data_IF_910789486213
#
_entry.id   IF_910789486213
#
_cell.length_a   1.000
_cell.length_b   1.000
_cell.length_c   1.000
_cell.angle_alpha   90.00
_cell.angle_beta   90.00
_cell.angle_gamma   90.00
#
_symmetry.space_group_name_H-M   'P 1'
#
loop_
_entity.id
_entity.type
_entity.pdbx_description
1 polymer ?
#
# COMPACT_ATOMS: atom_id res chain seq x y z
N UNK A 1 -19.18 43.36 22.19
CA UNK A 1 -17.96 42.60 23.00
C UNK A 1 -18.91 40.93 22.04
N UNK A 2 -20.16 40.74 21.95
CA UNK A 2 -20.21 39.16 21.69
C UNK A 2 -19.98 38.38 20.40
N UNK A 3 -19.99 39.72 19.24
CA UNK A 3 -20.38 39.50 17.80
C UNK A 3 -19.05 39.03 17.17
N UNK A 4 -17.59 39.60 17.76
CA UNK A 4 -16.41 39.24 17.25
C UNK A 4 -16.01 37.38 17.95
N UNK A 5 -16.29 37.11 19.12
CA UNK A 5 -16.04 35.82 19.67
C UNK A 5 -16.81 34.62 18.41
N UNK A 6 -18.05 35.15 17.90
CA UNK A 6 -18.76 34.10 17.57
C UNK A 6 -18.29 33.69 16.32
N UNK A 7 -17.89 34.93 15.30
CA UNK A 7 -16.78 34.88 14.24
C UNK A 7 -15.82 34.38 14.43
N UNK A 8 -14.96 34.46 15.02
CA UNK A 8 -13.45 33.73 15.47
C UNK A 8 -13.55 32.17 15.64
N UNK A 9 -14.54 31.83 16.53
CA UNK A 9 -15.25 30.48 16.75
C UNK A 9 -15.46 29.61 15.38
N UNK A 10 -16.53 30.45 14.70
CA UNK A 10 -17.00 30.05 13.25
C UNK A 10 -15.42 29.83 12.13
N UNK A 11 -14.75 30.52 12.24
CA UNK A 11 -13.49 30.34 11.83
C UNK A 11 -12.32 29.32 12.29
N UNK A 12 -12.23 29.09 13.36
CA UNK A 12 -11.42 27.71 14.29
C UNK A 12 -12.19 26.57 13.83
N UNK A 13 -13.79 26.69 13.61
CA UNK A 13 -14.51 25.73 13.23
C UNK A 13 -14.23 25.07 11.63
N UNK A 14 -14.21 26.22 11.01
CA UNK A 14 -14.31 26.07 9.31
C UNK A 14 -12.44 25.23 9.06
N UNK A 15 -11.47 26.09 9.60
CA UNK A 15 -9.75 25.80 9.93
C UNK A 15 -9.76 24.49 10.46
N UNK A 16 -10.61 23.61 11.27
CA UNK A 16 -10.52 22.46 11.92
C UNK A 16 -10.93 21.50 10.72
N UNK A 17 -12.15 22.03 10.26
CA UNK A 17 -12.94 20.96 9.38
C UNK A 17 -11.65 20.86 8.02
N UNK A 18 -11.02 22.14 7.53
CA UNK A 18 -10.62 22.01 6.32
C UNK A 18 -9.30 20.97 6.47
N UNK A 19 -8.46 21.62 7.93
CA UNK A 19 -7.41 20.78 7.98
C UNK A 19 -7.90 19.03 8.64
N UNK A 20 -8.77 19.05 9.06
CA UNK A 20 -9.33 17.11 9.21
C UNK A 20 -9.84 16.83 7.78
N UNK A 21 -10.30 17.16 6.80
CA UNK A 21 -10.66 17.03 5.22
C UNK A 21 -8.98 16.60 4.70
N UNK A 22 -8.32 17.61 5.16
CA UNK A 22 -6.76 17.24 4.26
C UNK A 22 -5.65 16.22 4.71
N UNK A 23 -6.38 15.57 6.40
CA UNK A 23 -5.56 14.51 6.72
C UNK A 23 -5.90 13.70 6.08
N UNK A 24 -4.84 12.51 5.88
CA UNK A 24 -4.87 11.74 5.34
C UNK A 24 -5.85 10.61 6.44
N UNK A 25 -6.70 10.05 6.89
CA UNK A 25 -7.27 9.19 7.49
C UNK A 25 -6.62 7.96 7.56
N UNK A 26 -5.94 7.23 8.66
CA UNK A 26 -5.38 6.15 8.12
C UNK A 26 -6.04 5.09 7.70
N UNK A 27 -5.97 4.63 6.43
CA UNK A 27 -6.72 3.79 5.24
C UNK A 27 -7.00 2.33 5.85
N UNK A 28 -7.71 1.77 6.12
CA UNK A 28 -8.56 0.86 7.14
C UNK A 28 -7.04 -0.46 6.07
N UNK A 29 -6.79 -1.57 7.02
CA UNK A 29 -5.63 -1.95 6.40
C UNK A 29 -6.16 -3.56 6.45
N UNK A 30 -6.03 -4.05 5.35
CA UNK A 30 -6.56 -5.63 5.23
C UNK A 30 -5.20 -6.59 5.74
N UNK A 31 -5.28 -7.28 6.77
CA UNK A 31 -4.14 -7.80 7.31
C UNK A 31 -4.43 -9.11 6.53
N UNK A 32 -3.57 -9.55 6.22
CA UNK A 32 -3.07 -11.72 6.09
C UNK A 32 -2.12 -12.11 6.81
N UNK A 33 -2.47 -12.74 7.64
CA UNK A 33 -1.52 -13.73 8.50
C UNK A 33 -1.06 -15.04 8.17
N UNK A 34 0.24 -15.07 7.75
CA UNK A 34 0.94 -16.55 7.37
C UNK A 34 1.47 -17.26 8.89
N UNK A 35 1.68 -18.33 8.84
CA UNK A 35 2.40 -18.95 9.70
C UNK A 35 4.16 -18.50 9.64
N UNK A 36 4.87 -18.33 10.41
CA UNK A 36 6.14 -17.79 10.55
C UNK A 36 7.33 -18.24 9.63
N UNK A 37 8.44 -17.61 9.05
CA UNK A 37 8.52 -18.00 7.72
C UNK A 37 10.29 -17.86 8.39
N UNK A 38 10.93 -18.84 7.53
CA UNK A 38 12.35 -19.51 8.16
C UNK A 38 12.93 -18.06 8.10
N UNK A 39 14.85 -17.61 8.42
CA UNK A 39 15.04 -16.81 7.91
C UNK A 39 15.74 -16.85 6.23
N UNK A 40 15.82 -17.79 6.25
CA UNK A 40 16.26 -17.92 4.51
C UNK A 40 14.55 -17.43 3.55
N UNK A 41 13.44 -17.85 4.18
CA UNK A 41 12.51 -17.50 2.99
C UNK A 41 11.80 -15.93 3.25
N UNK A 42 12.18 -15.72 4.11
CA UNK A 42 12.04 -14.18 4.73
C UNK A 42 13.05 -13.59 3.74
N UNK A 43 14.23 -13.97 3.74
CA UNK A 43 15.41 -13.02 2.82
C UNK A 43 15.14 -13.37 1.38
N UNK A 44 14.39 -14.59 0.77
CA UNK A 44 13.84 -14.44 -0.46
C UNK A 44 12.45 -13.11 -0.99
N UNK A 45 11.32 -13.38 0.21
CA UNK A 45 10.74 -12.58 0.00
C UNK A 45 11.19 -10.92 0.12
N UNK A 46 12.08 -10.68 0.67
CA UNK A 46 12.84 -9.40 1.03
C UNK A 46 13.54 -8.95 -0.15
N UNK A 47 14.22 -9.80 -1.08
CA UNK A 47 14.78 -9.95 -2.44
C UNK A 47 13.75 -9.66 -3.50
N UNK A 48 12.39 -10.56 -3.46
CA UNK A 48 11.73 -10.21 -4.70
C UNK A 48 11.08 -9.04 -4.59
N UNK A 49 11.03 -8.30 -3.05
CA UNK A 49 10.12 -7.04 -3.05
C UNK A 49 11.48 -6.11 -3.50
N UNK A 50 12.81 -6.34 -2.80
CA UNK A 50 14.10 -5.18 -3.36
C UNK A 50 13.18 -5.11 -5.41
N UNK A 51 13.33 -6.54 -6.48
CA UNK A 51 13.91 -6.74 -7.68
C UNK A 51 12.20 -5.86 -7.44
N UNK A 52 11.31 -5.72 -6.85
CA UNK A 52 9.91 -5.07 -7.45
C UNK A 52 10.33 -3.98 -7.58
N UNK A 53 10.75 -3.76 -6.17
CA UNK A 53 10.77 -1.98 -5.91
C UNK A 53 12.01 -1.49 -7.10
N UNK A 54 13.32 -1.87 -7.36
CA UNK A 54 14.03 -1.78 -8.27
C UNK A 54 13.65 -1.76 -9.82
N UNK A 55 12.77 -2.47 -9.98
CA UNK A 55 12.27 -2.60 -11.25
C UNK A 55 11.39 -1.40 -12.09
N UNK A 56 10.46 -1.00 -10.61
CA UNK A 56 9.93 -0.07 -10.64
C UNK A 56 10.30 1.48 -9.90
N UNK A 57 11.14 1.95 -9.44
CA UNK A 57 11.84 3.24 -8.96
C UNK A 57 11.58 4.35 -9.50
N UNK A 58 11.49 4.20 -11.27
CA UNK A 58 11.43 5.28 -11.42
C UNK A 58 9.60 5.82 -11.66
N UNK A 59 9.02 5.06 -11.13
CA UNK A 59 7.42 4.91 -10.81
C UNK A 59 6.93 5.56 -9.55
N UNK A 60 8.09 6.07 -8.85
CA UNK A 60 8.16 6.38 -7.27
C UNK A 60 7.67 5.11 -6.29
N UNK A 61 8.30 4.15 -6.71
CA UNK A 61 8.14 2.60 -5.72
C UNK A 61 9.39 2.83 -4.89
N UNK A 62 9.38 2.72 -3.55
CA UNK A 62 10.68 2.61 -2.71
C UNK A 62 10.59 1.71 -1.65
N UNK A 63 11.35 0.67 -0.67
CA UNK A 63 11.24 0.09 -0.23
C UNK A 63 11.98 0.84 1.08
N UNK A 64 11.60 0.68 2.44
CA UNK A 64 12.14 1.32 3.52
C UNK A 64 11.91 0.04 4.30
N UNK A 65 13.24 0.08 5.16
CA UNK A 65 13.31 -0.73 6.56
C UNK A 65 12.71 -0.47 7.53
N UNK A 66 11.57 -0.54 8.28
CA UNK A 66 11.10 -0.54 9.82
C UNK A 66 12.09 -1.03 10.87
N UNK A 67 13.22 -0.24 11.42
CA UNK A 67 13.88 -0.65 12.98
C UNK A 67 14.88 -1.67 13.17
N UNK A 68 14.27 -2.96 12.43
CA UNK A 68 14.89 -3.91 12.14
C UNK A 68 15.16 -4.50 11.02
N UNK A 69 15.95 -4.06 10.06
CA UNK A 69 15.72 -4.63 8.97
C UNK A 69 15.92 -6.54 8.30
N UNK A 70 16.12 -7.21 9.38
CA UNK A 70 15.89 -8.97 9.49
C UNK A 70 14.80 -9.34 9.86
N UNK A 71 13.78 -8.19 9.89
CA UNK A 71 12.17 -8.91 10.41
C UNK A 71 11.29 -8.33 9.73
N UNK A 72 11.31 -6.91 9.36
CA UNK A 72 9.98 -6.22 8.65
C UNK A 72 10.58 -5.15 7.47
N UNK A 73 10.10 -5.59 6.49
CA UNK A 73 9.90 -3.81 5.55
C UNK A 73 8.36 -3.37 4.89
N UNK A 74 8.36 -2.20 4.21
CA UNK A 74 7.31 -1.31 3.69
C UNK A 74 7.62 -0.89 2.50
N UNK A 75 6.54 -0.64 1.98
CA UNK A 75 6.54 -0.41 0.18
C UNK A 75 6.10 0.45 0.59
N UNK A 76 6.63 1.66 -0.14
CA UNK A 76 6.16 3.64 -0.36
C UNK A 76 5.70 3.82 -1.77
N UNK A 77 4.85 4.42 -1.96
CA UNK A 77 4.64 4.62 -3.51
C UNK A 77 4.65 6.43 -3.49
N UNK A 78 5.68 6.64 -3.86
CA UNK A 78 6.10 8.13 -3.34
C UNK A 78 5.88 8.89 -2.39
N UNK A 79 6.46 8.09 -1.13
CA UNK A 79 6.48 8.41 0.22
C UNK A 79 5.13 7.69 1.07
N UNK A 80 3.53 7.42 0.46
CA UNK A 80 2.85 6.70 1.11
C UNK A 80 3.55 4.95 1.14
N UNK A 81 2.79 4.79 2.45
CA UNK A 81 2.63 3.47 2.56
C UNK A 81 1.36 2.29 1.84
N UNK A 82 2.32 1.85 0.98
CA UNK A 82 1.38 0.43 0.18
C UNK A 82 1.36 -0.55 0.53
N UNK A 83 2.03 -1.65 0.94
CA UNK A 83 2.42 -2.35 1.64
C UNK A 83 3.26 -2.48 2.80
N UNK A 84 2.95 -3.03 3.87
CA UNK A 84 4.25 -3.60 5.17
C UNK A 84 4.09 -5.33 5.53
N UNK A 85 5.16 -5.80 5.16
CA UNK A 85 5.54 -7.05 5.64
C UNK A 85 6.38 -6.69 7.09
N UNK A 86 5.43 -7.92 8.05
CA UNK A 86 6.26 -7.99 9.15
C UNK A 86 6.54 -9.33 9.60
N UNK A 87 7.78 -10.09 9.60
CA UNK A 87 8.00 -11.36 10.08
C UNK A 87 8.21 -11.36 11.70
N UNK A 88 7.17 -12.05 12.42
CA UNK A 88 7.05 -11.69 13.85
C UNK A 88 7.40 -13.27 14.32
N UNK A 89 7.85 -13.24 15.42
CA UNK A 89 8.22 -14.83 15.44
C UNK A 89 7.05 -15.73 15.80
N UNK A 90 5.98 -15.46 15.95
CA UNK A 90 4.97 -16.34 15.59
C UNK A 90 4.34 -16.26 14.03
N UNK A 91 4.12 -15.53 13.43
CA UNK A 91 3.25 -15.18 11.83
C UNK A 91 4.46 -13.94 11.60
N UNK A 92 4.25 -14.50 10.04
CA UNK A 92 4.02 -13.34 9.05
C UNK A 92 2.52 -12.45 8.86
N UNK A 93 2.73 -11.34 8.93
CA UNK A 93 1.87 -10.06 8.84
C UNK A 93 1.88 -9.57 7.54
N UNK A 94 1.16 -9.31 6.75
CA UNK A 94 1.36 -8.91 5.24
C UNK A 94 -0.43 -7.69 5.26
N UNK A 95 0.09 -6.90 5.35
CA UNK A 95 -0.47 -5.12 5.52
C UNK A 95 -0.87 -4.64 4.51
N UNK A 96 -1.77 -3.99 3.77
CA UNK A 96 -2.09 -3.36 2.82
C UNK A 96 -3.17 -2.60 2.88
N UNK A 97 -2.62 -1.39 3.18
CA UNK A 97 -3.80 -0.14 3.11
C UNK A 97 -5.07 -0.30 2.17
N UNK A 98 -6.19 -0.05 2.12
CA UNK A 98 -6.97 -0.26 1.47
C UNK A 98 -7.16 0.91 0.10
N UNK A 99 -6.35 1.84 0.52
CA UNK A 99 -6.06 2.83 -0.92
C UNK A 99 -4.94 2.23 -1.41
N UNK A 100 -4.20 1.44 -0.88
CA UNK A 100 -2.81 1.05 -2.05
C UNK A 100 -3.00 0.39 -3.04
N UNK A 101 -4.83 -0.17 -3.66
CA UNK A 101 -4.60 -0.44 -4.65
C UNK A 101 -5.17 0.42 -5.57
N UNK A 102 -5.26 1.71 -5.48
CA UNK A 102 -5.71 2.53 -5.98
C UNK A 102 -4.64 3.10 -6.41
N UNK A 103 -3.57 3.74 -5.41
CA UNK A 103 -2.01 4.27 -5.20
C UNK A 103 -1.47 3.46 -6.30
N UNK A 104 -1.14 2.27 -6.02
CA UNK A 104 -0.08 1.40 -7.13
C UNK A 104 -0.93 0.06 -7.13
N UNK A 105 -1.69 -0.16 -8.67
CA UNK A 105 -2.07 -1.17 -8.57
C UNK A 105 -0.99 -2.46 -8.61
N UNK A 106 0.06 -2.27 -8.93
CA UNK A 106 0.91 -3.09 -9.15
C UNK A 106 1.32 -4.02 -7.90
N UNK A 107 1.09 -3.52 -6.69
CA UNK A 107 1.01 -3.97 -5.62
C UNK A 107 0.00 -5.59 -5.34
N UNK A 108 -1.15 -5.67 -6.17
CA UNK A 108 -1.45 -6.38 -6.48
C UNK A 108 -1.02 -7.61 -6.69
N UNK A 109 0.20 -7.22 -7.73
CA UNK A 109 0.59 -8.37 -8.38
C UNK A 109 2.02 -9.05 -7.33
N UNK A 110 2.43 -7.89 -6.86
CA UNK A 110 3.76 -8.58 -5.71
C UNK A 110 2.72 -9.08 -4.48
N UNK A 111 1.93 -8.76 -4.04
CA UNK A 111 1.15 -9.63 -3.27
C UNK A 111 0.56 -11.14 -3.48
N UNK A 112 0.03 -11.16 -4.52
CA UNK A 112 -0.35 -12.51 -5.41
C UNK A 112 0.86 -13.30 -5.81
N UNK A 113 1.97 -13.12 -5.88
CA UNK A 113 2.69 -13.92 -5.67
C UNK A 113 3.54 -14.33 -4.15
N UNK A 114 3.21 -13.69 -3.49
CA UNK A 114 3.09 -14.12 -1.99
C UNK A 114 2.41 -15.68 -1.40
N UNK A 115 1.53 -16.11 -2.10
CA UNK A 115 1.27 -17.80 -1.81
C UNK A 115 2.42 -18.04 -2.36
N UNK A 116 2.39 -17.85 -3.62
CA UNK A 116 3.03 -18.92 -4.57
C UNK A 116 5.06 -18.90 -3.67
N UNK A 117 5.17 -17.93 -3.08
CA UNK A 117 6.81 -18.09 -2.49
C UNK A 117 6.45 -19.24 -1.02
N UNK A 118 5.38 -18.87 -0.64
CA UNK A 118 4.85 -19.93 0.76
C UNK A 118 4.06 -21.27 0.64
N UNK A 119 3.81 -21.36 -0.58
CA UNK A 119 3.59 -22.70 -1.37
C UNK A 119 5.31 -23.58 -1.56
N UNK A 120 5.72 -22.63 -2.06
CA UNK A 120 7.35 -23.73 -2.30
C UNK A 120 7.80 -24.15 -1.47
N UNK A 121 8.11 -23.87 0.01
CA UNK A 121 7.85 -24.11 0.80
C UNK A 121 6.89 -25.15 1.51
N UNK A 122 6.45 -26.41 0.90
CA UNK A 122 5.45 -27.23 1.07
C UNK A 122 4.87 -27.25 2.52
N UNK A 123 5.53 -27.17 3.37
CA UNK A 123 5.17 -27.50 4.83
C UNK A 123 5.09 -26.48 5.95
N UNK A 124 4.70 -25.11 5.13
CA UNK A 124 4.45 -24.02 6.37
C UNK A 124 3.32 -23.04 5.77
N UNK A 125 3.18 -22.99 5.05
CA UNK A 125 2.19 -21.58 4.36
C UNK A 125 0.91 -21.60 4.43
N UNK A 126 0.25 -21.68 5.63
CA UNK A 126 -1.36 -21.53 5.85
C UNK A 126 -1.47 -20.42 5.98
N UNK A 127 -2.76 -20.22 5.35
CA UNK A 127 -3.12 -18.20 5.79
C UNK A 127 -4.03 -18.68 7.12
N UNK A 128 -3.51 -18.18 7.89
CA UNK A 128 -3.75 -18.10 9.84
C UNK A 128 -5.34 -16.88 9.72
N UNK A 129 -5.20 -16.13 8.77
CA UNK A 129 -6.36 -15.13 8.81
C UNK A 129 -6.82 -14.32 7.25
N UNK A 130 -7.76 -14.32 7.07
CA UNK A 130 -8.05 -13.65 5.69
C UNK A 130 -8.42 -12.58 6.63
N UNK A 131 -8.29 -11.66 5.08
CA UNK A 131 -8.92 -9.86 5.35
C UNK A 131 -10.54 -10.47 5.31
N UNK A 132 -11.34 -9.48 5.84
CA UNK A 132 -12.23 -8.96 5.69
C UNK A 132 -13.06 -8.68 4.88
N UNK A 133 -13.63 -9.17 3.51
CA UNK A 133 -14.51 -8.49 3.40
C UNK A 133 -15.46 -7.32 3.39
N UNK A 134 -15.56 -6.48 2.17
CA UNK A 134 -15.88 -5.32 2.76
C UNK A 134 -17.38 -5.29 2.31
N UNK A 135 -18.45 -4.88 2.93
CA UNK A 135 -19.77 -5.01 3.25
C UNK A 135 -20.02 -3.78 1.40
N UNK A 136 -21.30 -4.31 0.85
CA UNK A 136 -21.36 -3.28 -0.18
C UNK A 136 -21.25 -2.09 -0.10
N UNK A 137 -21.53 -1.57 1.47
CA UNK A 137 -21.69 -0.05 1.51
C UNK A 137 -20.03 0.54 2.09
N UNK A 138 -19.57 -0.68 2.83
CA UNK A 138 -17.99 0.32 3.11
C UNK A 138 -17.63 0.46 1.99
N UNK A 139 -17.76 -0.83 0.64
CA UNK A 139 -17.02 -0.79 -0.72
C UNK A 139 -17.21 0.65 -1.32
N UNK A 140 -18.49 1.08 -0.91
CA UNK A 140 -19.20 2.33 -1.88
C UNK A 140 -18.40 3.32 -1.22
N UNK A 141 -18.66 3.97 0.40
CA UNK A 141 -18.26 4.51 0.80
C UNK A 141 -16.22 4.48 0.69
N UNK A 142 -16.13 3.97 0.70
CA UNK A 142 -14.71 3.34 0.26
C UNK A 142 -13.94 4.43 -0.99
N UNK A 143 -14.62 3.88 -2.13
CA UNK A 143 -15.13 4.24 -3.36
C UNK A 143 -14.57 6.06 -3.75
N UNK A 144 -15.16 6.43 -2.47
CA UNK A 144 -15.23 8.24 -2.39
C UNK A 144 -14.22 8.49 -1.75
N UNK A 145 -14.22 7.78 -0.13
CA UNK A 145 -12.66 8.69 0.49
C UNK A 145 -11.43 8.14 -0.09
N UNK A 146 -11.05 6.64 -0.75
CA UNK A 146 -10.00 6.86 -1.34
C UNK A 146 -9.84 7.09 -2.48
N UNK A 147 -10.34 8.57 -3.14
CA UNK A 147 -9.60 9.11 -4.08
C UNK A 147 -8.26 9.38 -4.36
N UNK A 148 -7.50 8.72 -4.55
CA UNK A 148 -6.34 9.36 -4.80
C UNK A 148 -5.83 9.96 -6.07
N UNK A 149 -5.48 11.44 -6.22
CA UNK A 149 -5.32 11.75 -7.03
C UNK A 149 -4.16 10.90 -8.67
N UNK A 150 -4.35 10.97 -9.58
CA UNK A 150 -3.55 10.73 -10.30
C UNK A 150 -2.01 10.89 -10.38
N UNK A 151 -1.54 11.54 -10.40
CA UNK A 151 -0.54 12.35 -9.93
C UNK A 151 0.35 11.72 -8.45
N UNK A 152 -0.23 10.88 -7.57
CA UNK A 152 0.40 10.31 -6.23
C UNK A 152 -0.02 9.10 -6.38
N UNK A 153 -0.40 8.25 -7.76
CA UNK A 153 -0.45 7.00 -8.12
C UNK A 153 1.12 6.43 -8.62
N UNK A 154 1.42 5.10 -8.53
CA UNK A 154 2.50 4.53 -9.15
C UNK A 154 2.20 3.62 -10.73
N UNK A 155 2.78 3.68 -11.22
CA UNK A 155 2.85 2.39 -12.17
C UNK A 155 1.85 3.11 -13.14
N UNK A 156 0.84 4.42 -13.20
CA UNK A 156 0.15 4.97 -14.51
C UNK A 156 0.94 5.62 -15.30
N UNK A 157 1.87 6.31 -14.86
CA UNK A 157 2.51 7.27 -16.08
C UNK A 157 3.25 6.35 -16.92
N UNK A 158 3.93 5.06 -16.44
CA UNK A 158 5.00 4.22 -17.69
C UNK A 158 4.15 3.70 -18.40
N UNK A 159 2.41 3.58 -18.49
CA UNK A 159 1.85 3.20 -19.89
C UNK A 159 1.82 4.05 -20.51
N UNK A 160 1.58 5.54 -20.56
CA UNK A 160 1.67 6.59 -21.30
C UNK A 160 2.74 6.60 -22.20
N UNK A 161 4.04 6.46 -22.06
CA UNK A 161 5.39 6.54 -22.49
C UNK A 161 5.68 4.97 -22.66
N UNK A 162 4.84 4.17 -22.73
CA UNK A 162 5.29 2.80 -23.33
C UNK A 162 4.80 2.59 -25.07
N UNK A 163 3.32 3.32 -24.87
CA UNK A 163 2.25 3.22 -25.93
C UNK A 163 3.21 4.35 -26.89
N UNK A 164 3.55 5.29 -26.66
CA UNK A 164 4.29 6.23 -27.80
C UNK A 164 5.52 5.37 -28.56
N UNK A 165 5.95 4.36 -27.92
CA UNK A 165 7.02 3.84 -28.08
C UNK A 165 6.56 3.01 -29.36
N UNK A 166 5.77 2.39 -29.17
CA UNK A 166 5.15 1.22 -30.32
C UNK A 166 4.44 2.11 -30.98
N UNK A 167 4.10 2.97 -31.77
CA UNK A 167 4.50 3.13 -33.07
C UNK A 167 5.27 3.78 -33.98
N UNK A 168 6.40 4.08 -33.47
CA UNK A 168 7.96 4.17 -33.98
C UNK A 168 8.22 3.67 -34.94
N UNK A 169 7.53 2.09 -34.83
CA UNK A 169 8.29 1.11 -35.51
C UNK A 169 7.33 0.41 -36.36
N UNK A 170 6.82 1.11 -37.51
CA UNK A 170 6.31 0.12 -38.93
C UNK A 170 7.03 1.12 -39.89
N UNK A 171 8.25 0.14 -40.33
CA UNK A 171 8.40 -0.05 -41.55
C UNK A 171 7.82 -0.10 -42.58
#
# INVERSE_FOLDING_TARGET
MKKHGLAAAALCGALAVAVWMQWPEPAVEQVWAYQTLHAFDYRLLRGDALGFVAAKAQEGFELHTRYSEATSFEIRCKGVRVMTVENASSRVSIRIPTDALRRAPDIARLHANVPRWLDHDQSRGRLLVAPEEPSWFEASMRSVVERVPRKEQCGLDATVGRYRSQETVRW
#
